data_IF_966551901324
#
_entry.id   IF_966551901324
#
_cell.length_a   1.000
_cell.length_b   1.000
_cell.length_c   1.000
_cell.angle_alpha   90.00
_cell.angle_beta   90.00
_cell.angle_gamma   90.00
#
_symmetry.space_group_name_H-M   'P 1'
#
loop_
_entity.id
_entity.type
_entity.pdbx_description
1 polymer ?
#
# COMPACT_ATOMS: atom_id res chain seq x y z
N UNK A 1 -32.34 -11.11 -6.69
CA UNK A 1 -31.12 -10.49 -5.71
C UNK A 1 -29.89 -11.11 -5.55
N UNK A 2 -28.78 -10.82 -7.17
CA UNK A 2 -27.65 -11.31 -6.96
C UNK A 2 -26.72 -10.95 -5.43
N UNK A 3 -26.17 -12.08 -4.86
CA UNK A 3 -24.83 -11.42 -3.90
C UNK A 3 -23.97 -10.62 -4.62
N UNK A 4 -23.62 -9.70 -3.50
CA UNK A 4 -22.72 -9.04 -4.00
C UNK A 4 -21.57 -10.21 -3.99
N UNK A 5 -20.45 -9.52 -5.10
CA UNK A 5 -19.33 -10.63 -5.49
C UNK A 5 -18.16 -10.30 -4.82
N UNK A 6 -18.52 -11.94 -3.85
CA UNK A 6 -17.25 -11.76 -2.58
C UNK A 6 -15.54 -11.36 -3.00
N UNK A 7 -15.13 -10.40 -3.12
CA UNK A 7 -13.67 -10.34 -3.11
C UNK A 7 -13.05 -11.33 -2.24
N UNK A 8 -12.59 -12.85 -2.48
CA UNK A 8 -11.66 -13.18 -2.02
C UNK A 8 -10.10 -12.35 -2.18
N UNK A 9 -9.48 -12.29 -1.09
CA UNK A 9 -8.34 -11.79 -1.50
C UNK A 9 -6.90 -12.50 -0.96
N UNK A 10 -5.78 -12.95 -1.25
CA UNK A 10 -4.62 -13.91 -1.79
C UNK A 10 -3.89 -13.37 -1.56
N UNK A 11 -2.66 -13.40 -0.30
CA UNK A 11 -1.88 -12.81 -0.01
C UNK A 11 -0.58 -13.81 -0.67
N UNK A 12 0.62 -12.74 -1.01
CA UNK A 12 1.43 -12.97 -1.99
C UNK A 12 2.48 -14.42 -1.84
N UNK A 13 1.98 -14.74 -0.58
CA UNK A 13 2.78 -16.37 -0.10
C UNK A 13 1.81 -16.87 -0.41
N UNK A 14 0.52 -17.62 -0.65
CA UNK A 14 -0.45 -18.02 -0.81
C UNK A 14 -0.77 -18.18 -2.88
N UNK A 15 -0.68 -16.90 -3.56
CA UNK A 15 -0.45 -16.75 -4.58
C UNK A 15 0.98 -17.80 -5.78
N UNK A 16 2.34 -17.83 -4.97
CA UNK A 16 3.49 -18.22 -5.44
C UNK A 16 3.26 -19.53 -4.88
N UNK A 17 2.81 -20.24 -3.77
CA UNK A 17 2.31 -21.92 -3.79
C UNK A 17 1.04 -21.89 -4.83
N UNK A 18 0.41 -21.65 -5.15
CA UNK A 18 -0.57 -21.85 -6.09
C UNK A 18 0.31 -21.83 -7.37
N UNK A 19 1.07 -20.84 -7.89
CA UNK A 19 1.99 -21.00 -9.01
C UNK A 19 2.81 -22.42 -9.28
N UNK A 20 3.75 -22.36 -7.93
CA UNK A 20 4.62 -23.93 -8.03
C UNK A 20 3.47 -24.87 -8.06
N UNK A 21 2.71 -25.11 -7.57
CA UNK A 21 1.46 -26.28 -7.56
C UNK A 21 1.01 -26.04 -9.09
N UNK A 22 0.74 -25.07 -10.02
CA UNK A 22 0.29 -25.06 -11.06
C UNK A 22 1.41 -25.60 -12.03
N UNK A 23 2.89 -25.42 -11.70
CA UNK A 23 3.74 -25.89 -12.13
C UNK A 23 3.87 -27.54 -12.90
N UNK A 24 3.85 -27.94 -11.77
CA UNK A 24 3.69 -29.00 -11.26
C UNK A 24 2.26 -29.94 -11.49
N UNK A 25 1.33 -29.42 -11.42
CA UNK A 25 -0.54 -30.27 -11.58
C UNK A 25 -1.06 -29.52 -12.45
N UNK A 26 -0.53 -28.55 -12.81
CA UNK A 26 -1.81 -27.37 -13.96
C UNK A 26 -2.89 -26.60 -13.16
N UNK A 27 -3.08 -26.41 -13.90
CA UNK A 27 -4.46 -24.70 -13.21
C UNK A 27 -5.66 -25.80 -12.81
N UNK A 28 -5.85 -26.60 -13.41
CA UNK A 28 -7.09 -27.32 -13.07
C UNK A 28 -7.60 -27.65 -11.47
N UNK A 29 -6.69 -29.11 -11.28
CA UNK A 29 -6.28 -29.68 -10.40
C UNK A 29 -5.52 -28.59 -9.22
N UNK A 30 -4.96 -27.68 -9.17
CA UNK A 30 -5.05 -26.60 -8.27
C UNK A 30 -5.97 -25.82 -8.26
N UNK A 31 -6.96 -25.57 -8.93
CA UNK A 31 -7.53 -24.60 -8.52
C UNK A 31 -8.91 -25.10 -7.77
N UNK A 32 -8.71 -26.62 -8.01
CA UNK A 32 -9.81 -27.74 -7.21
C UNK A 32 -9.36 -27.92 -5.39
N UNK A 33 -8.31 -28.20 -6.02
CA UNK A 33 -7.63 -28.45 -4.21
C UNK A 33 -7.54 -26.98 -3.46
N UNK A 34 -7.43 -25.47 -3.87
CA UNK A 34 -7.02 -24.60 -3.13
C UNK A 34 -7.95 -23.73 -3.29
N UNK A 35 -9.45 -24.56 -3.74
CA UNK A 35 -10.47 -23.60 -4.13
C UNK A 35 -10.53 -22.40 -4.19
N UNK A 36 -9.52 -22.48 -5.69
CA UNK A 36 -9.32 -21.05 -6.56
C UNK A 36 -10.18 -20.94 -7.77
N UNK A 37 -10.92 -19.82 -8.23
CA UNK A 37 -11.52 -20.05 -8.99
C UNK A 37 -10.42 -19.79 -10.47
N UNK A 38 -10.51 -20.81 -11.35
CA UNK A 38 -9.99 -21.35 -12.71
C UNK A 38 -9.06 -19.59 -12.91
N UNK A 39 -10.48 -18.95 -13.49
CA UNK A 39 -9.88 -17.57 -14.40
C UNK A 39 -9.00 -16.57 -13.02
N UNK A 40 -9.11 -16.92 -12.02
CA UNK A 40 -7.74 -16.11 -10.90
C UNK A 40 -6.31 -17.09 -11.29
N UNK A 41 -6.36 -18.24 -11.31
CA UNK A 41 -4.97 -18.86 -11.34
C UNK A 41 -4.65 -18.49 -12.57
N UNK A 42 -5.15 -18.77 -13.78
CA UNK A 42 -4.74 -17.95 -15.38
C UNK A 42 -4.40 -16.98 -15.59
N UNK A 43 -4.79 -15.77 -14.22
CA UNK A 43 -4.36 -14.93 -14.35
C UNK A 43 -3.17 -13.73 -13.08
N UNK A 44 -3.05 -14.99 -12.19
CA UNK A 44 -1.78 -15.22 -12.26
C UNK A 44 -0.76 -15.78 -12.83
N UNK A 45 -1.09 -16.98 -13.90
CA UNK A 45 0.13 -17.70 -14.49
C UNK A 45 0.67 -16.14 -15.64
N UNK A 46 -0.14 -15.75 -16.26
CA UNK A 46 -0.04 -14.11 -17.02
C UNK A 46 1.21 -13.42 -16.10
N UNK A 47 0.87 -13.32 -14.62
CA UNK A 47 1.78 -12.05 -13.89
C UNK A 47 2.93 -13.13 -12.54
N UNK A 48 2.98 -14.43 -13.32
CA UNK A 48 3.75 -14.80 -12.57
C UNK A 48 5.08 -14.87 -12.20
N UNK A 49 5.45 -14.26 -13.34
CA UNK A 49 7.16 -12.98 -13.25
C UNK A 49 7.31 -12.19 -12.01
N UNK A 50 6.29 -11.45 -12.46
CA UNK A 50 5.77 -10.17 -11.48
C UNK A 50 5.61 -10.65 -10.31
N UNK A 51 5.36 -11.72 -9.55
CA UNK A 51 4.34 -12.45 -8.11
C UNK A 51 5.74 -13.08 -7.38
N UNK A 52 6.98 -13.85 -8.66
CA UNK A 52 8.22 -14.05 -7.74
C UNK A 52 9.42 -13.09 -7.55
N UNK A 53 9.16 -12.21 -8.76
CA UNK A 53 10.11 -10.95 -8.22
C UNK A 53 9.38 -9.92 -7.09
N UNK A 54 8.56 -10.01 -6.67
CA UNK A 54 7.77 -9.22 -5.76
C UNK A 54 9.12 -9.41 -4.54
N UNK A 55 10.04 -8.45 -4.18
CA UNK A 55 10.37 -8.23 -2.78
C UNK A 55 9.69 -8.18 -1.53
N UNK A 56 8.33 -7.83 -1.80
CA UNK A 56 7.74 -6.95 -0.42
C UNK A 56 7.13 -8.15 0.47
N UNK A 57 6.45 -7.52 1.80
CA UNK A 57 6.11 -8.73 2.68
C UNK A 57 4.67 -9.79 2.42
N UNK A 58 5.52 -11.29 2.83
CA UNK A 58 4.90 -12.15 2.05
C UNK A 58 3.21 -12.42 2.32
N UNK A 59 2.90 -11.39 3.67
CA UNK A 59 1.05 -11.56 4.05
C UNK A 59 0.54 -10.18 3.05
N UNK A 60 1.13 -9.72 2.17
CA UNK A 60 0.77 -8.67 1.44
C UNK A 60 -0.07 -9.19 0.37
N UNK A 61 -1.37 -8.68 0.31
CA UNK A 61 -2.46 -8.65 -0.40
C UNK A 61 -2.04 -8.22 -1.72
N UNK A 62 -1.03 -7.11 -1.77
CA UNK A 62 -1.16 -6.41 -3.15
C UNK A 62 0.45 -6.76 -3.38
N UNK A 63 0.59 -7.10 -4.47
CA UNK A 63 2.31 -7.28 -5.47
C UNK A 63 2.64 -5.64 -5.47
N UNK A 64 1.95 -4.89 -5.64
CA UNK A 64 1.84 -3.38 -5.54
C UNK A 64 1.94 -2.66 -4.00
N UNK A 65 3.11 -2.51 -3.73
CA UNK A 65 2.41 -1.92 -2.23
C UNK A 65 2.00 0.06 -2.72
N UNK A 66 1.10 0.35 -2.06
CA UNK A 66 0.31 1.41 -2.15
C UNK A 66 1.51 2.45 -2.42
N UNK A 67 1.75 3.08 -3.48
CA UNK A 67 2.40 3.78 -3.71
C UNK A 67 1.85 4.96 -3.14
N UNK A 68 2.62 5.91 -2.24
CA UNK A 68 2.30 6.99 -0.94
C UNK A 68 1.98 8.23 -2.32
N UNK A 69 0.74 8.68 -2.09
CA UNK A 69 0.25 10.33 -2.75
C UNK A 69 1.30 11.39 -2.57
N UNK A 70 2.30 10.81 -1.61
CA UNK A 70 3.41 12.47 -0.98
C UNK A 70 4.30 11.74 -1.64
N UNK A 71 4.91 12.70 -3.19
CA UNK A 71 6.03 12.57 -4.19
C UNK A 71 7.37 12.92 -3.96
N UNK A 72 7.07 13.48 -2.68
CA UNK A 72 8.64 13.92 -1.98
C UNK A 72 8.93 13.39 -0.78
N UNK A 73 8.50 11.77 -0.61
CA UNK A 73 8.71 11.27 0.91
C UNK A 73 9.94 10.93 0.93
N UNK A 74 11.06 10.64 0.26
CA UNK A 74 12.23 10.60 0.74
C UNK A 74 12.71 11.86 1.51
N UNK A 75 12.43 13.20 1.00
CA UNK A 75 12.75 13.90 1.65
C UNK A 75 12.33 14.46 3.01
N UNK A 76 10.82 14.20 3.36
CA UNK A 76 10.47 13.67 4.27
C UNK A 76 10.66 12.80 5.50
N UNK A 77 11.34 11.55 5.08
CA UNK A 77 11.88 10.66 5.39
C UNK A 77 13.22 11.51 6.13
N UNK A 78 13.70 12.04 5.44
CA UNK A 78 14.84 12.84 6.22
C UNK A 78 14.66 13.65 7.09
N UNK A 79 14.13 14.33 7.00
CA UNK A 79 13.62 15.43 8.33
C UNK A 79 12.86 14.44 9.76
N UNK A 80 12.38 13.50 9.17
CA UNK A 80 11.78 12.72 10.71
C UNK A 80 13.04 11.86 10.94
N UNK A 81 13.41 11.28 10.43
CA UNK A 81 15.00 10.98 10.96
C UNK A 81 15.95 12.02 11.73
N UNK A 82 16.22 13.29 10.83
CA UNK A 82 16.67 14.28 12.13
C UNK A 82 16.27 14.57 13.10
N UNK A 83 15.03 15.10 12.97
CA UNK A 83 13.93 15.06 14.11
C UNK A 83 14.15 14.15 15.46
N UNK A 84 14.14 12.96 14.98
CA UNK A 84 14.45 11.71 15.72
C UNK A 84 15.54 11.46 16.38
N UNK A 85 17.00 12.11 15.47
CA UNK A 85 18.36 12.23 15.84
C UNK A 85 18.32 13.40 17.17
N UNK A 86 17.96 14.43 17.27
CA UNK A 86 17.37 15.28 18.15
C UNK A 86 16.67 15.31 19.50
N UNK A 87 16.40 14.25 19.65
CA UNK A 87 15.47 13.65 20.52
C UNK A 87 13.98 14.27 20.30
N UNK A 88 13.65 14.88 19.85
CA UNK A 88 12.51 15.35 19.66
C UNK A 88 11.53 14.12 19.00
N UNK A 89 9.77 14.08 19.55
CA UNK A 89 9.20 13.25 19.17
C UNK A 89 8.30 14.47 17.20
N UNK A 90 8.44 13.96 16.60
CA UNK A 90 7.19 14.56 15.53
C UNK A 90 6.14 14.18 15.79
N UNK A 91 5.53 14.99 15.69
CA UNK A 91 4.08 15.04 15.72
C UNK A 91 3.11 14.97 14.12
N UNK A 92 2.24 14.61 14.18
CA UNK A 92 1.52 14.62 12.88
C UNK A 92 1.22 15.57 12.72
N UNK A 93 0.73 16.84 13.40
CA UNK A 93 1.59 18.38 13.26
C UNK A 93 2.11 18.76 12.54
N UNK A 94 3.23 18.79 12.90
CA UNK A 94 4.81 18.86 12.89
C UNK A 94 4.83 18.48 11.26
N UNK A 95 4.78 16.77 10.79
CA UNK A 95 4.64 16.43 9.53
C UNK A 95 3.59 17.92 8.55
N UNK A 96 2.50 18.26 9.04
CA UNK A 96 1.93 19.41 8.04
C UNK A 96 2.27 20.65 8.12
N UNK A 97 2.93 21.14 9.17
CA UNK A 97 3.64 22.45 9.11
C UNK A 97 4.75 22.18 8.24
N UNK A 98 5.66 21.35 7.88
CA UNK A 98 6.61 21.15 7.05
C UNK A 98 6.43 20.88 5.73
N UNK A 99 5.04 19.79 5.37
CA UNK A 99 4.52 19.99 4.18
C UNK A 99 3.56 21.09 3.30
N UNK A 100 3.37 21.93 4.80
CA UNK A 100 3.32 23.10 3.77
C UNK A 100 4.25 24.41 4.32
N UNK A 101 5.24 24.19 4.77
CA UNK A 101 6.15 25.18 4.70
C UNK A 101 6.87 24.81 3.19
N UNK A 102 7.30 23.61 3.00
CA UNK A 102 8.50 23.16 1.95
C UNK A 102 7.31 22.63 0.48
N UNK A 103 6.19 22.35 0.55
CA UNK A 103 4.86 21.59 -0.26
C UNK A 103 3.69 21.91 -0.24
N UNK A 104 3.55 23.65 0.32
CA UNK A 104 2.50 24.27 -0.15
C UNK A 104 1.68 24.20 -1.41
N UNK A 105 2.26 24.11 -3.02
CA UNK A 105 1.39 24.15 -4.05
C UNK A 105 1.11 22.54 -3.90
N UNK A 106 1.49 21.34 -3.26
CA UNK A 106 1.00 20.20 -3.45
C UNK A 106 0.06 19.85 -2.53
N UNK A 107 0.49 20.70 -1.50
CA UNK A 107 -0.87 20.97 -0.47
C UNK A 107 -2.22 21.19 -0.90
N UNK A 108 -2.35 22.54 -1.76
CA UNK A 108 -3.45 23.25 -2.16
C UNK A 108 -3.63 22.24 -3.32
N UNK A 109 -3.18 21.78 -4.32
CA UNK A 109 -3.65 20.93 -5.00
C UNK A 109 -4.32 19.70 -4.81
N UNK A 110 -3.93 19.11 -3.19
CA UNK A 110 -4.63 17.76 -2.57
C UNK A 110 -5.60 17.75 -1.96
N UNK A 111 -5.62 19.76 -1.29
CA UNK A 111 -6.89 19.98 -0.74
C UNK A 111 -7.81 20.41 -1.74
N UNK A 112 -7.31 21.05 -2.95
CA UNK A 112 -8.89 21.09 -4.26
C UNK A 112 -9.68 20.23 -4.27
N UNK A 113 -8.86 18.66 -4.14
CA UNK A 113 -9.77 17.72 -4.59
C UNK A 113 -10.72 17.03 -3.41
N UNK A 114 -10.83 18.28 -2.73
CA UNK A 114 -11.56 17.58 -1.26
C UNK A 114 -13.04 18.01 -1.07
N UNK A 115 -13.81 17.78 -0.77
CA UNK A 115 -15.27 18.11 -0.96
C UNK A 115 -15.52 18.90 0.30
N UNK A 116 -14.63 19.07 1.45
CA UNK A 116 -14.37 19.94 2.84
C UNK A 116 -13.39 20.20 3.12
N UNK A 117 -12.91 21.32 3.71
CA UNK A 117 -12.18 21.54 4.34
C UNK A 117 -12.04 20.75 5.62
N UNK A 118 -12.74 20.49 6.01
CA UNK A 118 -12.89 19.78 7.31
C UNK A 118 -12.06 18.22 6.84
N UNK A 119 -12.74 18.26 6.02
CA UNK A 119 -12.54 16.20 5.33
C UNK A 119 -11.13 16.52 4.57
N UNK A 120 -10.68 17.13 3.85
CA UNK A 120 -9.72 18.05 3.73
C UNK A 120 -8.30 17.64 4.47
N UNK A 121 -8.12 18.35 5.74
CA UNK A 121 -7.41 17.98 7.01
C UNK A 121 -7.97 16.83 7.41
N UNK A 122 -8.70 16.41 7.73
CA UNK A 122 -8.82 15.28 7.94
C UNK A 122 -8.53 13.85 7.19
N UNK A 123 -8.48 14.37 5.99
CA UNK A 123 -7.48 13.14 5.26
C UNK A 123 -6.01 13.01 5.40
N UNK A 124 -5.68 14.38 5.11
CA UNK A 124 -4.04 14.97 5.33
C UNK A 124 -3.55 13.93 6.71
N UNK A 125 -4.17 14.58 7.59
CA UNK A 125 -3.70 13.95 8.61
C UNK A 125 -3.75 12.46 9.12
N UNK A 126 -4.45 11.18 8.03
CA UNK A 126 -4.63 9.87 8.22
C UNK A 126 -3.47 9.83 7.11
N UNK A 127 -3.30 10.53 5.90
CA UNK A 127 -2.05 10.66 5.14
C UNK A 127 -0.66 10.08 5.89
N UNK A 128 -0.16 11.60 6.39
CA UNK A 128 0.87 11.71 6.98
C UNK A 128 0.86 10.59 8.42
N UNK A 129 0.23 9.69 9.33
CA UNK A 129 -0.37 9.13 9.63
C UNK A 129 0.14 7.52 9.20
N UNK A 130 -0.21 7.39 8.02
CA UNK A 130 -0.03 6.03 7.20
C UNK A 130 1.36 6.47 6.59
N UNK A 131 1.90 7.26 6.25
CA UNK A 131 3.04 7.42 5.89
C UNK A 131 3.87 7.04 6.77
N UNK A 132 4.13 8.10 7.93
CA UNK A 132 4.87 7.97 9.33
C UNK A 132 5.24 6.18 9.63
N UNK A 133 3.84 5.67 9.48
CA UNK A 133 3.52 4.40 10.11
C UNK A 133 4.32 3.50 8.81
N UNK A 134 4.08 3.57 7.81
CA UNK A 134 5.18 2.84 7.02
C UNK A 134 6.06 2.97 7.28
N UNK A 135 6.94 4.24 7.58
CA UNK A 135 8.45 4.43 7.92
C UNK A 135 8.97 4.36 9.35
N UNK A 136 7.99 3.13 10.02
CA UNK A 136 8.38 2.78 11.09
C UNK A 136 8.78 4.12 12.44
N UNK A 137 7.71 5.33 11.91
CA UNK A 137 7.19 5.93 13.23
C UNK A 137 6.29 6.21 13.65
N UNK A 138 6.18 6.62 15.20
CA UNK A 138 5.17 7.00 15.64
C UNK A 138 5.08 8.35 15.91
N UNK A 139 3.98 8.74 15.46
CA UNK A 139 3.53 10.48 15.71
C UNK A 139 2.19 10.94 15.77
#
# INVERSE_FOLDING_TARGET
MEAPRRQNHYTAKLRREALERVAVEGCKPTARALNIPLGTLKGWRKKSTLLFEYKGAQSSRTTKGAKSKITFGHDLVTIMKDVRREEEYMCTGGMIELIKMEQGAWLEMYLADKSSSERGLSALMRLCQRFAARHGFSV
#
